data_IF_997442357177
#
_entry.id   IF_997442357177
#
_cell.length_a   1.000
_cell.length_b   1.000
_cell.length_c   1.000
_cell.angle_alpha   90.00
_cell.angle_beta   90.00
_cell.angle_gamma   90.00
#
_symmetry.space_group_name_H-M   'P 1'
#
loop_
_entity.id
_entity.type
_entity.pdbx_description
1 polymer ?
#
# COMPACT_ATOMS: atom_id res chain seq x y z
N UNK A 1 -54.58 0.95 -53.71
CA UNK A 1 -53.48 -0.21 -53.79
C UNK A 1 -52.60 -0.14 -52.14
N UNK A 2 -51.94 -1.05 -51.61
CA UNK A 2 -51.57 -0.70 -50.16
C UNK A 2 -49.87 -1.06 -50.55
N UNK A 3 -49.71 0.20 -49.89
CA UNK A 3 -48.18 0.16 -49.43
C UNK A 3 -48.07 -0.72 -48.15
N UNK A 4 -46.98 -1.64 -48.05
CA UNK A 4 -46.84 -1.87 -46.88
C UNK A 4 -45.49 -1.31 -46.58
N UNK A 5 -45.22 -0.93 -45.04
CA UNK A 5 -44.24 -0.43 -44.86
C UNK A 5 -43.62 -1.04 -43.69
N UNK A 6 -42.69 -1.29 -44.31
CA UNK A 6 -41.28 -2.02 -43.28
C UNK A 6 -41.19 -1.54 -41.94
N UNK A 7 -41.37 -1.83 -41.22
CA UNK A 7 -40.68 -1.08 -39.20
C UNK A 7 -39.83 -1.48 -39.36
N UNK A 8 -38.11 -1.11 -39.30
CA UNK A 8 -37.02 -1.72 -39.16
C UNK A 8 -36.80 -1.70 -37.90
N UNK A 9 -36.51 -2.69 -37.21
CA UNK A 9 -36.02 -2.73 -35.51
C UNK A 9 -34.70 -3.01 -35.39
N UNK A 10 -34.76 -1.57 -34.82
CA UNK A 10 -33.20 -1.10 -34.11
C UNK A 10 -33.04 -1.75 -33.22
N UNK A 11 -32.46 -3.13 -33.09
CA UNK A 11 -31.45 -3.82 -32.12
C UNK A 11 -29.95 -2.88 -31.46
N UNK A 12 -30.78 -2.09 -30.61
CA UNK A 12 -29.79 -0.94 -29.47
C UNK A 12 -29.16 -2.25 -28.81
N UNK A 13 -27.77 -2.46 -29.15
CA UNK A 13 -26.67 -3.48 -28.50
C UNK A 13 -26.29 -2.59 -27.31
N UNK A 14 -27.10 -2.74 -26.25
CA UNK A 14 -26.29 -2.63 -25.02
C UNK A 14 -25.25 -2.86 -24.44
N UNK A 15 -24.02 -2.05 -24.93
CA UNK A 15 -22.72 -2.44 -24.56
C UNK A 15 -23.01 -3.11 -22.67
N UNK A 16 -22.91 -4.01 -22.26
CA UNK A 16 -22.75 -4.09 -21.01
C UNK A 16 -21.57 -3.71 -20.59
N UNK A 17 -20.91 -2.93 -19.77
CA UNK A 17 -19.75 -2.54 -19.18
C UNK A 17 -19.65 -3.22 -18.25
N UNK A 18 -19.20 -4.35 -18.02
CA UNK A 18 -18.73 -5.15 -17.25
C UNK A 18 -17.82 -4.22 -16.28
N UNK A 19 -18.91 -4.05 -14.99
CA UNK A 19 -17.93 -3.25 -13.72
C UNK A 19 -16.88 -4.82 -13.56
N UNK A 20 -15.80 -4.53 -13.70
CA UNK A 20 -14.91 -5.60 -13.01
C UNK A 20 -14.47 -4.93 -11.46
N UNK A 21 -15.23 -5.44 -10.78
CA UNK A 21 -14.99 -5.00 -9.52
C UNK A 21 -13.61 -5.77 -9.12
N UNK A 22 -12.60 -4.72 -9.11
CA UNK A 22 -11.37 -4.95 -8.46
C UNK A 22 -11.51 -5.58 -7.40
N UNK A 23 -11.69 -6.76 -6.69
CA UNK A 23 -11.54 -7.25 -5.36
C UNK A 23 -10.68 -7.62 -4.78
N UNK A 24 -9.77 -6.90 -4.87
CA UNK A 24 -8.62 -6.53 -3.39
C UNK A 24 -9.49 -6.04 -2.52
N UNK A 25 -8.89 -6.51 -1.51
CA UNK A 25 -9.25 -5.74 0.16
C UNK A 25 -9.00 -4.46 0.04
N UNK A 26 -9.49 -3.61 0.81
CA UNK A 26 -9.51 -2.52 0.46
C UNK A 26 -8.92 -2.19 2.00
N UNK A 27 -7.64 -1.85 2.01
CA UNK A 27 -7.04 -1.68 3.31
C UNK A 27 -7.22 -0.27 3.85
N UNK A 28 -7.27 -0.07 5.64
CA UNK A 28 -6.96 1.41 6.00
C UNK A 28 -5.94 1.57 7.20
N UNK A 29 -5.32 2.56 7.66
CA UNK A 29 -4.59 2.39 8.49
C UNK A 29 -4.98 2.67 9.49
N UNK A 30 -4.71 1.92 10.53
CA UNK A 30 -5.24 1.97 12.05
C UNK A 30 -4.18 2.84 12.51
N UNK A 31 -2.93 2.51 12.83
CA UNK A 31 -1.91 3.52 13.38
C UNK A 31 -0.18 3.16 12.82
N UNK A 32 0.08 3.92 12.49
CA UNK A 32 1.83 3.88 12.44
C UNK A 32 2.46 3.05 14.10
N UNK A 33 3.13 1.96 13.58
CA UNK A 33 3.94 1.35 14.93
C UNK A 33 5.69 1.89 15.12
N UNK A 34 6.22 1.98 13.97
CA UNK A 34 7.70 2.92 13.37
C UNK A 34 7.64 3.09 12.12
N UNK A 35 8.71 3.92 11.66
CA UNK A 35 9.13 4.89 10.50
C UNK A 35 8.78 3.66 9.02
N UNK A 36 8.74 2.33 9.28
CA UNK A 36 8.38 1.40 8.23
C UNK A 36 7.74 -0.06 8.35
N UNK A 37 6.78 0.20 9.84
CA UNK A 37 5.39 -0.98 9.96
C UNK A 37 4.30 0.11 10.38
N UNK A 38 3.67 -0.37 9.60
CA UNK A 38 1.47 0.26 10.36
C UNK A 38 1.56 -0.81 10.71
N UNK A 39 0.23 -0.78 11.46
CA UNK A 39 -1.02 -1.65 11.47
C UNK A 39 -2.02 -1.07 10.65
N UNK A 40 -2.81 -1.96 9.81
CA UNK A 40 -4.04 -1.79 8.85
C UNK A 40 -5.32 -2.66 9.43
N UNK A 41 -6.26 -2.27 8.91
CA UNK A 41 -7.52 -3.42 8.97
C UNK A 41 -8.21 -3.40 7.76
N UNK A 42 -8.67 -4.30 7.46
CA UNK A 42 -9.26 -4.78 5.90
C UNK A 42 -11.19 -4.38 5.89
N UNK A 43 -11.74 -4.50 4.40
CA UNK A 43 -13.09 -4.29 4.59
C UNK A 43 -13.63 -5.44 5.06
N UNK A 44 -13.21 -6.92 4.93
CA UNK A 44 -13.45 -8.09 5.33
C UNK A 44 -13.91 -8.21 7.31
N UNK A 45 -13.18 -7.27 8.00
CA UNK A 45 -13.19 -6.85 9.52
C UNK A 45 -12.30 -7.46 10.04
N UNK A 46 -10.82 -7.47 9.16
CA UNK A 46 -9.94 -8.48 9.70
C UNK A 46 -9.20 -6.82 10.39
N UNK A 47 -8.56 -6.86 11.25
CA UNK A 47 -8.24 -5.67 12.28
C UNK A 47 -6.45 -6.04 12.43
N UNK A 48 -5.79 -5.29 13.19
CA UNK A 48 -4.04 -5.70 13.43
C UNK A 48 -3.55 -6.23 12.91
N UNK A 49 -3.78 -6.34 11.46
CA UNK A 49 -2.84 -6.67 10.76
C UNK A 49 -1.62 -5.56 10.07
N UNK A 50 -0.48 -7.06 10.69
CA UNK A 50 0.95 -5.99 10.75
C UNK A 50 1.59 -5.69 9.22
N UNK A 51 1.54 -5.02 8.56
CA UNK A 51 2.35 -4.35 7.18
C UNK A 51 3.73 -4.23 7.64
N UNK A 52 4.93 -4.42 7.30
CA UNK A 52 6.25 -4.22 6.92
C UNK A 52 6.38 -3.77 5.66
N UNK A 53 7.08 -2.46 5.48
CA UNK A 53 7.24 -1.50 4.34
C UNK A 53 8.47 -2.24 4.15
N UNK A 54 8.11 -3.03 2.25
CA UNK A 54 9.68 -3.77 1.81
C UNK A 54 10.52 -2.71 1.55
N UNK A 55 11.99 -3.14 1.12
CA UNK A 55 12.75 -2.00 0.57
C UNK A 55 13.28 -0.68 0.95
N UNK A 56 12.78 -0.29 2.20
CA UNK A 56 13.15 0.69 3.00
C UNK A 56 13.45 0.01 4.53
N UNK A 57 14.46 0.67 5.48
CA UNK A 57 15.06 1.09 6.29
C UNK A 57 15.03 1.95 7.73
N UNK A 58 14.07 1.80 8.11
CA UNK A 58 14.62 3.40 9.20
C UNK A 58 14.72 2.95 10.63
N UNK A 59 15.42 3.68 11.40
CA UNK A 59 16.01 3.38 12.93
C UNK A 59 14.76 3.07 13.46
N UNK A 60 15.01 2.09 14.65
CA UNK A 60 13.51 1.07 15.03
C UNK A 60 13.91 2.40 16.81
N UNK A 61 12.35 1.38 17.09
CA UNK A 61 12.07 2.22 17.88
C UNK A 61 11.75 1.13 19.02
N UNK A 62 12.43 0.83 20.18
CA UNK A 62 12.65 -0.18 20.95
C UNK A 62 12.07 -0.08 22.21
N UNK A 63 11.38 0.84 22.38
CA UNK A 63 9.85 1.30 23.17
C UNK A 63 10.82 1.44 24.41
N UNK A 64 11.80 1.18 24.79
CA UNK A 64 12.85 1.81 25.93
C UNK A 64 13.04 3.55 26.52
N UNK A 65 13.58 3.99 24.85
CA UNK A 65 14.11 5.12 24.67
C UNK A 65 15.56 4.91 25.44
N UNK A 66 16.18 3.65 25.30
CA UNK A 66 17.40 3.70 25.57
C UNK A 66 18.51 3.22 24.63
N UNK A 67 17.87 2.52 23.57
CA UNK A 67 18.26 2.01 22.30
C UNK A 67 18.03 2.30 21.06
N UNK A 68 16.88 3.40 21.34
CA UNK A 68 16.10 3.74 20.20
C UNK A 68 17.56 4.61 19.10
N UNK A 69 17.13 4.12 17.63
CA UNK A 69 17.54 4.49 16.83
C UNK A 69 17.64 6.30 17.32
N UNK A 70 19.01 6.82 16.78
CA UNK A 70 18.41 8.13 16.37
C UNK A 70 17.93 8.61 15.06
N UNK A 71 16.92 9.31 14.97
CA UNK A 71 16.03 9.82 14.38
C UNK A 71 14.51 9.21 14.58
N UNK A 72 14.61 7.66 15.11
CA UNK A 72 13.60 6.82 14.98
C UNK A 72 11.91 7.13 15.13
N UNK A 73 12.03 8.50 16.02
CA UNK A 73 10.75 9.43 16.72
C UNK A 73 10.19 9.71 15.25
N UNK A 74 11.22 10.92 14.38
CA UNK A 74 11.18 11.46 13.62
C UNK A 74 10.58 10.53 12.22
N UNK A 75 11.06 9.28 12.18
CA UNK A 75 10.49 8.41 10.82
C UNK A 75 9.14 8.24 11.25
N UNK A 76 9.34 7.97 12.21
CA UNK A 76 7.70 7.49 12.64
C UNK A 76 6.76 8.58 12.44
N UNK A 77 7.14 9.68 12.81
CA UNK A 77 6.28 11.13 13.05
C UNK A 77 5.61 11.37 11.33
N UNK A 78 7.10 11.35 10.67
CA UNK A 78 6.84 11.47 9.83
C UNK A 78 5.69 10.12 8.38
N UNK A 79 6.24 9.17 8.65
CA UNK A 79 5.20 7.78 8.11
C UNK A 79 4.00 8.33 8.62
N UNK A 80 3.10 8.89 9.96
CA UNK A 80 2.43 9.43 10.71
C UNK A 80 1.56 10.40 9.45
N UNK A 81 2.50 11.34 9.44
CA UNK A 81 1.81 12.37 8.57
C UNK A 81 1.79 11.98 7.08
N UNK A 82 2.17 11.16 6.37
CA UNK A 82 1.76 10.35 5.22
C UNK A 82 0.95 10.06 4.94
N UNK A 83 0.42 9.12 6.33
CA UNK A 83 -0.43 7.75 6.96
C UNK A 83 -0.68 7.98 8.11
N UNK A 84 -2.00 8.80 7.79
CA UNK A 84 -2.85 9.48 8.89
C UNK A 84 -3.78 8.34 8.87
N UNK A 85 -3.97 8.19 10.54
CA UNK A 85 -5.78 6.90 11.18
C UNK A 85 -6.57 7.33 9.91
N UNK A 86 -7.00 6.09 9.54
CA UNK A 86 -8.00 6.33 8.80
C UNK A 86 -7.98 6.04 7.16
N UNK A 87 -6.47 6.65 6.68
CA UNK A 87 -6.03 6.75 5.57
C UNK A 87 -6.19 5.09 4.64
N UNK A 88 -6.91 5.29 3.29
CA UNK A 88 -7.32 4.06 2.84
C UNK A 88 -6.08 3.68 2.08
N UNK A 89 -5.51 2.69 1.75
CA UNK A 89 -4.25 2.22 1.37
C UNK A 89 -4.36 0.66 0.51
N UNK A 90 -3.49 0.57 -0.50
CA UNK A 90 -3.30 -0.31 -1.54
C UNK A 90 -2.00 -1.17 -0.87
N UNK A 91 -2.25 -2.26 -0.75
CA UNK A 91 -0.80 -3.15 -0.38
C UNK A 91 -0.79 -4.33 -1.55
N UNK A 92 1.33 -4.10 -1.97
CA UNK A 92 1.30 -4.49 -3.23
C UNK A 92 2.40 -5.34 -2.80
N UNK A 93 2.20 -7.01 -3.31
CA UNK A 93 2.83 -8.10 -2.15
C UNK A 93 4.11 -8.36 -3.62
N UNK A 94 5.32 -9.38 -3.23
CA UNK A 94 6.15 -9.13 -4.13
C UNK A 94 6.29 -10.80 -4.25
N UNK A 95 7.72 -11.38 -3.85
CA UNK A 95 7.52 -13.27 -4.33
C UNK A 95 7.34 -13.73 -2.19
N UNK A 96 7.49 -13.30 -1.36
CA UNK A 96 7.16 -13.28 -0.27
C UNK A 96 6.02 -12.54 0.72
N UNK A 97 5.43 -12.52 0.69
CA UNK A 97 4.47 -11.88 0.94
C UNK A 97 4.17 -11.56 2.92
N UNK A 98 4.46 -12.90 3.79
CA UNK A 98 5.17 -12.56 4.74
C UNK A 98 6.23 -12.74 5.66
N UNK A 99 6.79 -12.31 6.69
CA UNK A 99 7.89 -12.52 7.15
C UNK A 99 7.91 -14.24 8.56
N UNK A 100 9.00 -14.11 8.94
CA UNK A 100 8.77 -14.85 10.20
C UNK A 100 8.45 -14.67 11.65
N UNK A 101 7.73 -13.24 11.43
CA UNK A 101 7.24 -12.83 12.24
C UNK A 101 5.37 -12.43 12.50
N UNK A 102 5.31 -13.27 11.03
CA UNK A 102 3.53 -13.03 10.78
C UNK A 102 3.21 -12.29 9.88
N UNK A 103 3.90 -10.90 9.67
CA UNK A 103 4.18 -9.44 9.48
C UNK A 103 4.01 -9.44 7.16
N UNK A 104 2.92 -8.83 6.92
CA UNK A 104 3.10 -8.72 5.72
C UNK A 104 3.82 -8.05 5.21
N UNK A 105 4.57 -8.16 4.27
CA UNK A 105 5.45 -7.30 3.57
C UNK A 105 5.03 -7.10 1.95
N UNK A 106 5.32 -6.00 2.15
CA UNK A 106 4.75 -4.80 1.00
C UNK A 106 4.72 -3.61 0.56
N UNK A 107 4.77 -3.24 -0.56
CA UNK A 107 5.02 -2.23 -1.38
C UNK A 107 3.29 -1.16 -0.90
N UNK A 108 3.73 -0.10 -0.01
CA UNK A 108 2.29 1.03 0.52
C UNK A 108 2.13 1.58 -0.79
N UNK A 109 0.78 2.24 -1.40
CA UNK A 109 0.56 2.97 -1.84
C UNK A 109 -0.67 3.47 -0.82
N UNK A 110 -1.36 5.06 -1.75
CA UNK A 110 -2.47 5.97 -1.21
C UNK A 110 -3.09 4.92 -1.97
N UNK A 111 -4.94 4.37 -1.95
CA UNK A 111 -5.64 4.37 -2.87
C UNK A 111 -5.87 5.48 -3.81
N UNK A 112 -5.53 4.67 -5.18
CA UNK A 112 -5.80 5.74 -6.12
C UNK A 112 -4.38 6.47 -6.35
N UNK A 113 -3.28 6.25 -5.92
CA UNK A 113 -2.85 7.39 -6.30
C UNK A 113 -1.12 6.20 -6.48
N UNK A 114 -0.34 6.56 -7.77
CA UNK A 114 0.70 5.30 -8.07
C UNK A 114 2.06 6.03 -7.20
N UNK A 115 1.91 7.03 -6.26
CA UNK A 115 2.76 7.54 -5.11
C UNK A 115 3.51 6.11 -4.16
N UNK A 116 4.48 5.51 -4.29
CA UNK A 116 5.13 4.18 -3.65
C UNK A 116 5.46 4.87 -2.04
N UNK A 117 4.74 4.67 -0.81
CA UNK A 117 4.68 5.36 0.50
C UNK A 117 6.69 4.95 0.57
N UNK A 118 6.82 3.55 0.64
CA UNK A 118 7.86 3.38 0.92
C UNK A 118 9.21 3.71 0.21
N UNK A 119 9.05 4.26 -0.80
CA UNK A 119 10.38 5.59 -1.74
C UNK A 119 10.15 6.97 -1.22
N UNK A 120 8.47 7.27 -0.62
CA UNK A 120 8.63 8.59 -0.17
C UNK A 120 9.73 8.70 1.59
N UNK A 121 9.24 7.61 2.14
CA UNK A 121 10.25 7.65 3.52
C UNK A 121 11.50 7.70 3.27
N UNK A 122 11.93 7.44 2.56
CA UNK A 122 14.04 7.46 1.57
C UNK A 122 14.00 8.28 1.08
N UNK A 123 13.22 8.82 0.19
CA UNK A 123 12.74 10.41 -0.20
C UNK A 123 13.26 11.62 0.78
N UNK A 124 12.40 11.48 2.03
CA UNK A 124 12.18 12.38 3.26
C UNK A 124 13.71 12.35 3.96
N UNK A 125 14.66 11.56 3.81
CA UNK A 125 15.75 11.23 4.22
C UNK A 125 15.47 10.38 6.00
N UNK A 126 14.19 9.59 6.28
CA UNK A 126 13.42 9.34 7.26
C UNK A 126 14.41 7.40 7.11
N UNK A 127 14.94 6.76 5.88
CA UNK A 127 14.56 5.47 5.83
C UNK A 127 16.14 5.35 4.35
N UNK A 128 16.58 4.29 4.72
CA UNK A 128 17.80 3.78 3.75
C UNK A 128 17.09 3.04 2.86
N UNK A 129 17.38 2.61 1.89
CA UNK A 129 16.90 1.77 0.80
C UNK A 129 17.53 0.10 0.88
N UNK A 130 16.97 -1.31 1.28
CA UNK A 130 17.31 -1.84 1.74
C UNK A 130 16.94 -2.98 1.37
N UNK A 131 17.77 -4.14 0.69
CA UNK A 131 17.19 -5.38 -0.10
C UNK A 131 16.94 -6.24 0.57
N UNK A 132 15.78 -7.08 0.49
CA UNK A 132 15.56 -8.38 1.62
C UNK A 132 14.98 -9.39 0.38
N UNK A 133 16.05 -10.06 0.18
CA UNK A 133 15.75 -11.21 -1.04
C UNK A 133 14.81 -12.15 -0.21
N UNK A 134 13.78 -13.03 -1.22
CA UNK A 134 13.76 -12.77 -2.28
C UNK A 134 13.28 -11.13 -3.17
N UNK A 135 12.51 -10.38 -2.00
CA UNK A 135 11.79 -9.58 -2.07
C UNK A 135 12.55 -8.57 -2.75
N UNK A 136 12.79 -7.99 -4.12
CA UNK A 136 13.43 -7.21 -4.79
C UNK A 136 12.66 -5.95 -5.55
N UNK A 137 11.42 -6.27 -5.67
CA UNK A 137 10.60 -5.56 -6.62
C UNK A 137 10.19 -3.69 -6.72
N UNK A 138 10.43 -3.75 -5.26
CA UNK A 138 10.78 -1.91 -4.99
C UNK A 138 12.21 -1.77 -4.72
N UNK A 139 13.02 -2.23 -4.18
CA UNK A 139 14.27 -1.37 -4.40
C UNK A 139 14.63 -1.02 -5.13
N UNK A 140 14.55 -1.37 -6.70
CA UNK A 140 14.92 0.09 -7.46
C UNK A 140 14.79 1.75 -7.24
N UNK A 141 13.24 1.51 -7.03
CA UNK A 141 12.30 2.88 -7.02
C UNK A 141 12.69 3.21 -5.15
N UNK A 142 13.19 2.87 -4.47
CA UNK A 142 13.50 3.14 -3.22
C UNK A 142 15.09 3.43 -2.85
N UNK A 143 15.76 3.19 -3.88
CA UNK A 143 16.73 3.38 -4.05
C UNK A 143 17.37 4.71 -4.71
N UNK A 144 16.40 5.16 -5.73
CA UNK A 144 16.20 5.95 -6.76
C UNK A 144 15.75 7.29 -6.05
N UNK A 145 15.28 6.81 -4.90
CA UNK A 145 15.12 8.00 -4.14
C UNK A 145 15.09 8.44 -2.88
N UNK A 146 16.20 7.48 -2.30
CA UNK A 146 17.37 7.45 -1.93
C UNK A 146 18.18 8.99 -1.91
#
# INVERSE_FOLDING_TARGET
MKAVGALGLVALAGAGWAVISDDAPEYSVERVVDGDTIIVGNDAGETGIRVRLLSVDTPEMDGTGELEGCYAHEAKDYLTELLPTGTAVELDTDVEDTDRYGRLLAGVYLAGDDALINAEIARGGYGVAALYQPNEKFYPQVKAAE
#
